data_IF_902293844775
#
_entry.id   IF_902293844775
#
_cell.length_a   1.000
_cell.length_b   1.000
_cell.length_c   1.000
_cell.angle_alpha   90.00
_cell.angle_beta   90.00
_cell.angle_gamma   90.00
#
_symmetry.space_group_name_H-M   'P 1'
#
loop_
_entity.id
_entity.type
_entity.pdbx_description
1 polymer ?
#
# COMPACT_ATOMS: atom_id res chain seq x y z
N UNK A 1 1.57 -7.99 -12.75
CA UNK A 1 2.48 -8.23 -11.98
C UNK A 1 1.85 -8.24 -11.06
N UNK A 2 2.47 -9.46 -10.11
CA UNK A 2 1.98 -9.58 -8.67
C UNK A 2 3.06 -9.38 -7.64
N UNK A 3 3.63 -8.94 -7.01
CA UNK A 3 4.22 -8.17 -6.16
C UNK A 3 4.72 -8.91 -4.77
N UNK A 4 3.56 -9.32 -4.02
CA UNK A 4 3.71 -9.79 -2.77
C UNK A 4 2.53 -10.85 -2.68
N UNK A 5 2.48 -12.01 -1.82
CA UNK A 5 1.36 -12.62 -1.55
C UNK A 5 1.22 -12.78 0.47
N UNK A 6 -0.28 -13.04 0.71
CA UNK A 6 -0.20 -13.71 1.91
C UNK A 6 -0.94 -14.59 2.14
N UNK A 7 -0.68 -15.59 3.57
CA UNK A 7 -1.48 -16.65 3.48
C UNK A 7 -2.49 -16.44 4.43
N UNK A 8 -3.67 -16.61 4.29
CA UNK A 8 -4.94 -16.62 5.56
C UNK A 8 -4.81 -18.41 6.07
N UNK A 9 -5.04 -19.37 5.00
CA UNK A 9 -4.95 -20.83 5.34
C UNK A 9 -4.61 -21.72 3.85
N UNK A 10 -4.49 -22.75 3.51
CA UNK A 10 -4.44 -23.15 2.67
C UNK A 10 -5.41 -23.28 1.54
N UNK A 11 -6.51 -22.72 2.08
CA UNK A 11 -7.69 -22.28 1.02
C UNK A 11 -8.06 -20.72 1.03
N UNK A 12 -7.31 -20.10 1.30
CA UNK A 12 -7.23 -18.40 1.56
C UNK A 12 -5.97 -17.88 1.12
N UNK A 13 -5.48 -17.15 0.60
CA UNK A 13 -4.65 -16.64 0.09
C UNK A 13 -4.43 -15.98 -0.93
N UNK A 14 -4.12 -14.32 -0.58
CA UNK A 14 -4.23 -13.28 -1.47
C UNK A 14 -2.69 -12.86 -2.04
N UNK A 15 -2.83 -12.25 -3.29
CA UNK A 15 -1.67 -11.85 -3.78
C UNK A 15 -1.98 -10.60 -4.02
N UNK A 16 -1.16 -9.96 -4.01
CA UNK A 16 -1.42 -7.86 -4.70
C UNK A 16 -0.35 -7.81 -5.34
N UNK A 17 -0.76 -6.52 -6.31
CA UNK A 17 0.21 -6.00 -7.56
C UNK A 17 -0.11 -5.21 -8.25
N UNK A 18 -0.31 -5.16 -9.87
CA UNK A 18 -0.58 -4.26 -10.51
C UNK A 18 -0.90 -4.84 -11.89
N UNK A 19 -1.72 -4.78 -12.56
CA UNK A 19 -2.00 -4.61 -13.78
C UNK A 19 -1.56 -3.48 -14.93
N UNK A 20 -0.76 -3.96 -15.87
CA UNK A 20 -0.45 -2.56 -17.41
C UNK A 20 -0.85 -3.10 -18.15
N UNK A 21 -1.92 -1.74 -18.56
CA UNK A 21 -2.30 -1.62 -20.24
C UNK A 21 -1.54 -0.22 -20.82
N UNK A 22 -1.31 -0.19 -22.16
CA UNK A 22 -0.31 0.41 -22.66
C UNK A 22 -0.22 2.05 -21.86
N UNK A 23 -1.01 2.62 -21.58
CA UNK A 23 -0.81 3.70 -20.57
C UNK A 23 -1.30 3.83 -19.24
N UNK A 24 -1.16 2.68 -18.93
CA UNK A 24 -2.04 2.93 -17.21
C UNK A 24 -1.89 1.67 -16.34
N UNK A 25 -1.34 1.76 -15.29
CA UNK A 25 -1.03 0.88 -13.92
C UNK A 25 -2.28 0.43 -13.06
N UNK A 26 -3.09 -0.83 -12.97
CA UNK A 26 -4.15 -0.51 -11.85
C UNK A 26 -3.57 -1.44 -11.00
N UNK A 27 -4.38 -1.25 -9.95
CA UNK A 27 -4.46 -2.31 -8.48
C UNK A 27 -4.80 -3.88 -9.42
N UNK A 28 -4.15 -4.60 -8.75
CA UNK A 28 -4.29 -5.90 -9.16
C UNK A 28 -4.36 -6.79 -7.49
N UNK A 29 -5.86 -7.20 -7.24
CA UNK A 29 -5.40 -8.33 -6.00
C UNK A 29 -6.40 -9.62 -7.17
N UNK A 30 -5.70 -10.82 -6.15
CA UNK A 30 -5.99 -12.07 -6.48
C UNK A 30 -6.39 -12.90 -5.48
N UNK A 31 -7.01 -13.73 -5.15
CA UNK A 31 -7.43 -14.43 -4.60
C UNK A 31 -7.98 -15.85 -4.75
N UNK A 32 -7.06 -16.69 -3.97
CA UNK A 32 -7.25 -18.53 -3.98
C UNK A 32 -8.33 -19.03 -3.19
N UNK A 33 -9.36 -19.41 -3.10
CA UNK A 33 -10.24 -19.91 -3.04
C UNK A 33 -10.06 -21.85 -2.30
N UNK A 34 -8.68 -22.18 -2.20
CA UNK A 34 -8.44 -23.74 -2.22
C UNK A 34 -8.42 -24.41 -3.66
N UNK A 35 -9.31 -24.23 -4.63
CA UNK A 35 -9.11 -24.53 -6.11
C UNK A 35 -9.01 -23.35 -7.36
N UNK A 36 -9.00 -22.56 -6.97
CA UNK A 36 -8.81 -21.49 -8.10
C UNK A 36 -8.24 -19.96 -7.43
N UNK A 37 -7.69 -19.30 -8.87
CA UNK A 37 -7.73 -17.69 -8.15
C UNK A 37 -8.41 -17.39 -9.30
N UNK A 38 -8.84 -16.51 -8.25
CA UNK A 38 -9.94 -15.37 -9.04
C UNK A 38 -9.68 -13.70 -8.56
N UNK A 39 -9.81 -12.62 -9.38
CA UNK A 39 -9.20 -11.61 -9.63
C UNK A 39 -10.39 -10.87 -8.84
N UNK A 40 -9.96 -10.13 -7.55
CA UNK A 40 -10.95 -9.42 -6.97
C UNK A 40 -11.41 -8.05 -6.75
N UNK A 41 -11.68 -7.66 -7.38
CA UNK A 41 -12.42 -5.74 -7.78
C UNK A 41 -11.33 -5.22 -6.50
N UNK A 42 -10.56 -4.30 -6.86
CA UNK A 42 -10.24 -3.13 -5.62
C UNK A 42 -10.15 -1.89 -6.59
N UNK A 43 -9.81 -1.05 -5.45
CA UNK A 43 -9.94 0.48 -5.92
C UNK A 43 -8.95 1.03 -7.31
N UNK A 44 -9.25 2.19 -7.90
CA UNK A 44 -8.82 2.58 -8.87
C UNK A 44 -9.37 3.88 -8.95
N UNK A 45 -8.44 4.26 -9.90
CA UNK A 45 -8.69 5.95 -10.34
C UNK A 45 -9.09 6.72 -9.71
N UNK A 46 -7.74 7.03 -8.50
CA UNK A 46 -7.99 8.27 -7.68
C UNK A 46 -7.60 9.74 -8.25
N UNK A 47 -8.70 10.66 -7.95
CA UNK A 47 -8.83 12.12 -8.63
C UNK A 47 -9.20 12.26 -9.86
N UNK A 48 -9.08 10.73 -10.76
CA UNK A 48 -9.40 10.90 -11.96
C UNK A 48 -8.03 11.12 -12.88
N UNK A 49 -6.83 10.60 -12.20
CA UNK A 49 -5.93 10.98 -12.49
C UNK A 49 -5.21 9.86 -13.65
N UNK A 50 -4.15 9.65 -14.20
CA UNK A 50 -3.97 8.73 -15.48
C UNK A 50 -4.03 7.80 -14.06
N UNK A 51 -4.09 6.29 -14.51
CA UNK A 51 -3.95 5.09 -13.71
C UNK A 51 -2.77 4.55 -13.68
N UNK A 52 -2.33 5.07 -12.43
CA UNK A 52 -0.89 4.64 -12.49
C UNK A 52 -0.84 4.36 -10.47
N UNK A 53 -1.40 3.05 -10.67
CA UNK A 53 -1.72 3.02 -9.18
C UNK A 53 -1.44 1.79 -9.20
N UNK A 54 -0.17 1.34 -7.68
CA UNK A 54 0.57 0.23 -7.47
C UNK A 54 0.36 0.03 -6.18
N UNK A 55 0.17 -1.50 -6.15
CA UNK A 55 0.57 -2.49 -4.65
C UNK A 55 2.11 -2.97 -4.79
N UNK A 56 2.46 -2.59 -3.80
CA UNK A 56 3.93 -3.69 -3.51
C UNK A 56 3.69 -4.44 -1.90
N UNK A 57 2.97 -4.32 -1.33
CA UNK A 57 3.06 -4.77 -0.04
C UNK A 57 1.41 -5.60 0.11
N UNK A 58 1.39 -6.71 0.80
CA UNK A 58 -0.14 -6.88 1.70
C UNK A 58 0.25 -8.07 2.80
N UNK A 59 -0.55 -7.91 3.53
CA UNK A 59 -0.64 -8.74 4.87
C UNK A 59 -1.99 -9.00 5.55
N UNK A 60 -2.29 -10.18 6.29
CA UNK A 60 -3.04 -10.27 6.60
C UNK A 60 -3.40 -10.28 8.21
N UNK A 61 -4.23 -9.88 8.90
CA UNK A 61 -4.95 -9.85 9.94
C UNK A 61 -5.93 -11.50 10.22
N UNK A 62 -6.62 -11.49 9.13
CA UNK A 62 -7.75 -12.55 9.63
C UNK A 62 -8.38 -12.41 8.21
N UNK A 63 -8.96 -13.19 7.93
CA UNK A 63 -9.84 -13.60 6.73
C UNK A 63 -10.54 -12.54 5.97
N UNK A 64 -11.24 -11.59 7.31
CA UNK A 64 -11.91 -10.21 6.63
C UNK A 64 -11.19 -9.00 7.46
N UNK A 65 -9.96 -9.05 7.65
CA UNK A 65 -8.99 -7.79 8.18
C UNK A 65 -7.59 -7.86 7.22
N UNK A 66 -7.54 -7.51 6.23
CA UNK A 66 -6.45 -8.03 5.12
C UNK A 66 -5.99 -6.36 4.49
N UNK A 67 -4.87 -6.13 4.76
CA UNK A 67 -4.14 -4.39 4.22
C UNK A 67 -3.04 -4.82 3.57
N UNK A 68 -3.08 -3.99 2.19
CA UNK A 68 -2.60 -3.73 0.79
C UNK A 68 -1.99 -2.75 0.92
N UNK A 69 -0.67 -1.92 0.72
CA UNK A 69 -0.02 -0.91 0.73
C UNK A 69 0.58 -0.75 -0.61
N UNK A 70 1.03 0.46 -1.15
CA UNK A 70 1.76 0.63 -2.13
C UNK A 70 1.56 2.51 -2.62
N UNK A 71 1.64 2.84 -3.49
CA UNK A 71 1.25 3.92 -3.98
C UNK A 71 0.19 4.59 -5.37
N UNK A 72 0.09 6.11 -5.43
CA UNK A 72 -0.72 6.39 -6.35
C UNK A 72 -0.50 7.56 -7.14
N UNK A 73 0.34 7.61 -8.79
CA UNK A 73 0.17 8.74 -9.01
C UNK A 73 -1.66 10.11 -9.36
N UNK A 74 -1.55 11.31 -8.79
CA UNK A 74 -2.07 11.89 -8.98
C UNK A 74 -1.15 13.45 -9.67
N UNK A 75 -0.48 13.92 -9.07
CA UNK A 75 0.33 15.16 -9.58
C UNK A 75 1.94 14.84 -9.19
N UNK A 76 1.49 13.78 -8.08
CA UNK A 76 2.89 13.08 -7.60
C UNK A 76 3.10 11.74 -7.09
N UNK A 77 3.72 10.78 -6.51
CA UNK A 77 3.37 10.03 -6.36
C UNK A 77 3.00 10.35 -4.35
N UNK A 78 1.90 9.44 -4.55
CA UNK A 78 1.08 9.85 -3.05
C UNK A 78 1.11 8.31 -2.45
N UNK A 79 1.11 7.83 -1.09
CA UNK A 79 1.05 6.99 -0.29
C UNK A 79 -0.67 5.69 -0.53
N UNK A 80 0.06 4.77 -0.98
CA UNK A 80 -1.94 4.32 -0.98
C UNK A 80 -1.96 3.21 0.05
N UNK A 81 -2.62 3.31 0.92
CA UNK A 81 -3.83 1.74 1.28
C UNK A 81 -5.26 1.35 1.08
N UNK A 82 -5.05 0.16 0.83
CA UNK A 82 -6.33 -0.35 0.83
C UNK A 82 -6.36 -1.61 2.05
N UNK A 83 -7.78 -1.26 2.33
CA UNK A 83 -8.38 -2.76 3.36
C UNK A 83 -9.19 -3.21 3.10
N UNK A 84 -9.35 -4.79 3.49
CA UNK A 84 -10.38 -5.81 3.42
C UNK A 84 -11.08 -5.63 4.49
N UNK A 85 -12.42 -5.94 4.33
CA UNK A 85 -13.23 -5.58 5.33
C UNK A 85 -14.12 -7.23 5.49
N UNK A 86 -13.62 -8.21 4.74
CA UNK A 86 -14.21 -9.54 4.61
C UNK A 86 -15.15 -9.32 3.54
N UNK A 87 -15.69 -8.37 2.47
CA UNK A 87 -16.49 -8.07 1.41
C UNK A 87 -15.76 -7.37 0.27
N UNK A 88 -15.78 -6.32 0.76
CA UNK A 88 -14.42 -5.09 -0.67
C UNK A 88 -13.86 -4.65 -0.03
N UNK A 89 -12.62 -4.20 -1.36
CA UNK A 89 -11.45 -3.06 -0.81
C UNK A 89 -11.82 -2.01 -0.48
N UNK A 90 -11.37 -1.51 -0.13
CA UNK A 90 -11.94 0.29 0.44
C UNK A 90 -10.51 0.79 0.90
N UNK A 91 -10.44 2.32 -0.28
CA UNK A 91 -9.56 3.22 0.82
C UNK A 91 -9.11 3.78 2.11
N UNK A 92 -7.99 3.42 2.30
CA UNK A 92 -7.82 3.96 3.63
C UNK A 92 -6.58 5.00 3.47
N UNK A 93 -7.34 6.47 3.72
CA UNK A 93 -6.02 7.68 4.13
C UNK A 93 -5.14 7.07 4.95
N UNK A 94 -4.17 7.42 4.06
CA UNK A 94 -2.73 7.65 4.27
C UNK A 94 -2.08 8.87 4.58
N UNK A 95 -1.18 9.52 5.42
CA UNK A 95 -0.40 10.90 5.04
C UNK A 95 0.95 10.11 4.34
N UNK A 96 1.05 11.29 3.40
CA UNK A 96 2.35 11.15 3.08
C UNK A 96 3.50 11.99 4.10
N UNK A 97 4.78 12.15 3.42
CA UNK A 97 6.26 13.26 4.23
C UNK A 97 5.57 14.45 4.43
N UNK A 98 5.17 15.25 2.75
CA UNK A 98 4.89 16.35 3.35
C UNK A 98 4.18 16.63 1.80
N UNK A 99 4.21 18.12 1.33
CA UNK A 99 4.03 18.08 -0.22
C UNK A 99 5.25 18.38 -0.79
N UNK A 100 5.68 18.27 -2.47
CA UNK A 100 6.59 18.36 -3.28
C UNK A 100 7.24 16.84 -2.42
N UNK A 101 6.76 15.92 -2.54
CA UNK A 101 7.21 14.17 -2.18
C UNK A 101 6.86 13.58 -3.12
N UNK A 102 7.53 12.57 -3.41
CA UNK A 102 7.15 11.26 -4.09
C UNK A 102 7.14 10.13 -2.67
N UNK A 103 5.69 9.52 -2.74
CA UNK A 103 5.87 9.09 -1.71
C UNK A 103 5.50 7.63 -2.17
N UNK A 104 5.90 6.64 -1.54
CA UNK A 104 6.25 4.88 -1.93
C UNK A 104 5.91 4.34 -0.37
N UNK A 105 4.92 3.24 -0.58
CA UNK A 105 5.12 2.27 0.64
C UNK A 105 5.20 0.81 0.18
N UNK A 106 6.45 0.50 0.61
CA UNK A 106 7.11 -0.62 -0.15
C UNK A 106 6.36 -2.29 0.54
N UNK A 107 6.06 -2.04 1.53
CA UNK A 107 5.56 -3.21 2.66
C UNK A 107 4.54 -3.07 3.65
N UNK A 108 3.97 -4.39 3.92
CA UNK A 108 3.15 -4.16 5.20
C UNK A 108 2.90 -5.01 6.35
N UNK A 109 2.99 -4.95 7.53
CA UNK A 109 3.08 -6.23 8.46
C UNK A 109 1.64 -5.61 9.55
N UNK A 110 0.99 -6.83 9.84
CA UNK A 110 -0.38 -6.83 10.75
C UNK A 110 -0.60 -7.54 11.56
N UNK A 111 -0.51 -7.04 13.03
CA UNK A 111 -0.25 -8.28 13.58
C UNK A 111 -1.57 -8.54 14.62
N UNK A 112 -2.41 -7.31 14.52
CA UNK A 112 -4.44 -6.78 14.83
C UNK A 112 -4.66 -5.78 14.50
N UNK A 113 -6.59 -5.43 13.95
CA UNK A 113 -6.88 -4.93 13.69
C UNK A 113 -6.67 -3.23 13.76
N UNK A 114 -5.54 -2.92 14.88
CA UNK A 114 -5.50 -1.59 15.30
C UNK A 114 -4.14 -1.62 15.62
N UNK A 115 -3.40 -2.63 14.72
CA UNK A 115 -1.60 -2.85 14.68
C UNK A 115 -1.33 -2.94 13.86
N UNK A 116 -0.90 -2.63 12.42
CA UNK A 116 -0.59 -2.21 11.22
C UNK A 116 0.77 -1.32 10.73
N UNK A 117 1.84 -1.94 10.41
CA UNK A 117 2.79 -0.98 10.42
C UNK A 117 3.12 -1.09 8.22
N UNK A 118 3.22 -0.01 8.01
CA UNK A 118 3.71 0.08 6.68
C UNK A 118 5.06 0.82 6.73
N UNK A 119 5.78 0.54 5.74
CA UNK A 119 6.83 0.84 5.51
C UNK A 119 7.25 1.27 3.68
N UNK A 120 8.28 2.40 3.76
CA UNK A 120 8.73 2.41 2.10
C UNK A 120 9.64 3.89 2.20
N UNK A 121 9.44 4.46 1.47
CA UNK A 121 10.68 6.02 1.47
C UNK A 121 9.80 7.05 0.58
N UNK A 122 10.09 8.22 1.02
CA UNK A 122 9.58 9.22 0.22
C UNK A 122 11.01 9.96 -0.47
N UNK A 123 10.76 11.01 -1.52
CA UNK A 123 11.80 12.13 -2.08
C UNK A 123 11.31 13.05 -2.25
N UNK A 124 11.82 14.19 -1.65
CA UNK A 124 11.67 15.79 -1.40
C UNK A 124 12.43 16.50 -2.69
N UNK A 125 11.25 16.96 -3.49
CA UNK A 125 11.78 17.84 -4.28
C UNK A 125 12.52 19.07 -4.48
N UNK A 126 12.65 19.58 -2.95
CA UNK A 126 12.76 20.72 -2.76
C UNK A 126 14.58 20.64 -2.19
N UNK A 127 14.08 19.40 -1.39
CA UNK A 127 15.58 19.59 -0.27
C UNK A 127 16.65 18.53 -0.87
N UNK A 128 16.78 18.20 -2.47
CA UNK A 128 17.39 17.21 -3.18
C UNK A 128 16.57 15.76 -3.57
N UNK A 129 16.87 14.54 -4.65
CA UNK A 129 16.23 13.96 -4.49
C UNK A 129 16.71 12.94 -3.45
N UNK A 130 17.17 12.81 -2.82
CA UNK A 130 17.59 11.42 -1.83
C UNK A 130 16.60 10.87 -0.63
N UNK A 131 16.37 9.48 -1.40
CA UNK A 131 15.60 8.86 -0.84
C UNK A 131 15.36 8.80 0.89
N UNK A 132 14.49 9.09 1.40
CA UNK A 132 14.16 8.74 3.13
C UNK A 132 13.20 7.84 3.62
N UNK A 133 13.27 7.70 4.26
CA UNK A 133 12.77 6.22 5.32
C UNK A 133 11.17 7.25 5.40
N UNK A 134 10.08 6.15 5.07
CA UNK A 134 8.73 6.31 5.65
C UNK A 134 8.19 5.42 6.45
N UNK A 135 7.70 5.66 7.72
CA UNK A 135 7.24 4.79 8.50
C UNK A 135 5.83 4.75 8.90
N UNK A 136 4.56 4.44 8.70
CA UNK A 136 3.17 4.40 8.94
C UNK A 136 2.47 3.91 10.05
N UNK A 137 2.37 4.06 11.20
CA UNK A 137 1.63 2.84 12.03
C UNK A 137 -0.05 3.52 11.94
N UNK A 138 -0.56 2.26 12.06
CA UNK A 138 -2.59 2.40 11.86
C UNK A 138 -2.53 1.83 13.39
N UNK A 139 -3.86 3.07 14.29
CA UNK A 139 -4.08 2.29 15.76
C UNK A 139 -5.75 1.94 15.83
N UNK A 140 -5.87 1.46 14.54
CA UNK A 140 -7.02 0.98 14.92
C UNK A 140 -8.49 2.07 13.92
N UNK A 141 -8.04 3.21 14.04
CA UNK A 141 -8.15 4.75 13.54
C UNK A 141 -8.33 5.51 12.43
N UNK A 142 -6.24 6.00 12.61
CA UNK A 142 -6.00 6.32 11.66
C UNK A 142 -4.21 5.85 11.20
N UNK A 143 -4.30 6.19 9.89
CA UNK A 143 -2.72 5.60 10.36
C UNK A 143 -2.04 7.25 10.65
N UNK A 144 -1.17 7.50 11.06
CA UNK A 144 0.34 8.17 11.44
C UNK A 144 1.69 7.86 11.05
N UNK A 145 2.31 8.87 10.58
CA UNK A 145 3.90 8.60 10.87
C UNK A 145 4.28 8.61 11.49
N UNK A 146 5.33 7.51 12.06
CA UNK A 146 6.43 7.26 12.95
C UNK A 146 7.68 7.33 12.28
N UNK A 147 8.18 8.65 13.24
CA UNK A 147 9.81 8.77 12.67
C UNK A 147 10.68 7.24 12.97
N UNK A 148 11.63 7.68 11.84
CA UNK A 148 12.61 6.16 11.56
C UNK A 148 13.93 7.02 11.49
N UNK A 149 14.89 6.14 11.72
CA UNK A 149 16.20 6.81 11.04
C UNK A 149 16.15 6.89 9.77
N UNK A 150 16.70 8.18 9.30
CA UNK A 150 17.41 8.12 7.81
C UNK A 150 19.05 8.02 7.56
N UNK A 151 19.19 6.95 6.81
CA UNK A 151 20.58 6.65 7.01
C UNK A 151 21.56 7.95 6.09
N UNK A 152 20.47 9.36 5.20
CA UNK A 152 21.45 10.62 5.40
C UNK A 152 21.17 11.05 6.76
N UNK A 153 22.36 12.07 7.12
CA UNK A 153 22.72 12.57 8.27
C UNK A 153 21.42 13.93 9.00
N UNK A 154 20.36 13.35 8.78
CA UNK A 154 19.22 14.60 9.54
C UNK A 154 18.17 13.60 10.05
N UNK A 155 18.02 13.80 11.28
CA UNK A 155 16.63 13.09 11.93
C UNK A 155 15.43 13.81 11.46
N UNK A 156 14.44 13.01 11.44
CA UNK A 156 12.84 13.91 11.52
C UNK A 156 12.51 14.91 12.65
#
# INVERSE_FOLDING_TARGET
>A
MLTAVAVVSANNVWAAGYSANNTAYSTLVEHWDGTTWSVVPSPNGFNGAPQLNFLFGIAVVSANDIWAVGSFFEDEDNTLTLHWNGGVWSVVPSPNAGPETNNSLSAVSAIAANDVWAVGSFQSETVGAESRTLTLHWNGTAWAIVPSANDGSEGN
#
